data_IF_737285787307
#
_entry.id   IF_737285787307
#
_cell.length_a   1.000
_cell.length_b   1.000
_cell.length_c   1.000
_cell.angle_alpha   90.00
_cell.angle_beta   90.00
_cell.angle_gamma   90.00
#
_symmetry.space_group_name_H-M   'P 1'
#
loop_
_entity.id
_entity.type
_entity.pdbx_description
1 polymer ?
#
# COMPACT_ATOMS: atom_id res chain seq x y z
N UNK A 1 -26.10 -40.14 -33.17
CA UNK A 1 -25.78 -39.19 -32.25
C UNK A 1 -25.11 -39.19 -31.40
N UNK A 2 -23.61 -38.89 -31.72
CA UNK A 2 -22.57 -38.57 -30.74
C UNK A 2 -22.22 -37.48 -30.67
N UNK A 3 -22.37 -36.68 -29.37
CA UNK A 3 -21.83 -35.74 -29.04
C UNK A 3 -20.61 -35.29 -28.74
N UNK A 4 -19.99 -34.67 -29.53
CA UNK A 4 -18.50 -33.87 -29.40
C UNK A 4 -18.48 -33.22 -27.94
N UNK A 5 -17.56 -33.56 -27.10
CA UNK A 5 -17.11 -32.83 -25.67
C UNK A 5 -15.82 -31.94 -26.51
N UNK A 6 -16.06 -30.61 -26.50
CA UNK A 6 -14.72 -29.71 -26.55
C UNK A 6 -13.81 -29.33 -25.59
N UNK A 7 -12.84 -30.06 -25.69
CA UNK A 7 -11.63 -29.48 -24.24
C UNK A 7 -11.60 -28.49 -24.80
N UNK A 8 -11.40 -27.86 -23.66
CA UNK A 8 -10.30 -26.23 -23.88
C UNK A 8 -9.51 -26.78 -23.65
N UNK A 9 -8.49 -25.81 -24.20
CA UNK A 9 -7.44 -25.89 -23.88
C UNK A 9 -6.75 -25.33 -21.88
N UNK A 10 -6.26 -25.70 -21.26
CA UNK A 10 -5.77 -25.59 -19.93
C UNK A 10 -3.96 -24.65 -20.63
N UNK A 11 -4.43 -23.38 -20.59
CA UNK A 11 -2.87 -22.66 -20.23
C UNK A 11 -2.30 -22.52 -19.19
N UNK A 12 -1.65 -23.43 -18.88
CA UNK A 12 -0.62 -23.61 -17.83
C UNK A 12 0.39 -22.40 -18.94
N UNK A 13 0.67 -21.15 -18.29
CA UNK A 13 1.19 -19.90 -18.20
C UNK A 13 2.07 -20.42 -17.32
N UNK A 14 3.47 -21.07 -17.34
CA UNK A 14 4.63 -20.74 -16.61
C UNK A 14 5.05 -19.52 -16.82
N UNK A 15 4.81 -18.84 -15.76
CA UNK A 15 5.27 -17.77 -15.18
C UNK A 15 6.50 -17.74 -15.04
N UNK A 16 7.77 -17.52 -15.59
CA UNK A 16 9.62 -17.84 -15.30
C UNK A 16 9.30 -16.42 -14.37
N UNK A 17 9.21 -16.56 -13.62
CA UNK A 17 9.83 -15.37 -12.78
C UNK A 17 11.61 -15.92 -12.33
N UNK A 18 12.51 -15.41 -13.21
CA UNK A 18 13.36 -15.50 -13.11
C UNK A 18 13.51 -15.08 -11.57
N UNK A 19 13.39 -15.13 -10.71
CA UNK A 19 14.32 -14.47 -9.78
C UNK A 19 15.02 -13.09 -9.57
N UNK A 20 14.87 -12.18 -9.67
CA UNK A 20 16.15 -10.91 -9.84
C UNK A 20 17.17 -11.57 -8.27
N UNK A 21 18.24 -11.49 -8.86
CA UNK A 21 19.15 -11.38 -8.12
C UNK A 21 18.45 -10.08 -7.38
N UNK A 22 18.40 -10.02 -5.98
CA UNK A 22 18.66 -8.36 -4.97
C UNK A 22 19.95 -7.67 -6.14
N UNK A 23 19.18 -7.57 -7.31
CA UNK A 23 20.18 -6.27 -7.66
C UNK A 23 19.57 -4.98 -6.47
N UNK A 24 20.33 -4.45 -5.60
CA UNK A 24 19.79 -3.08 -4.51
C UNK A 24 19.67 -2.54 -6.40
N UNK A 25 18.32 -2.08 -5.95
CA UNK A 25 17.45 -1.37 -7.15
C UNK A 25 18.59 0.18 -6.71
N UNK A 26 18.95 0.63 -7.90
CA UNK A 26 19.94 1.90 -8.23
C UNK A 26 18.88 2.76 -8.02
N UNK A 27 18.70 3.29 -6.49
CA UNK A 27 18.05 3.92 -5.84
C UNK A 27 18.08 5.42 -6.91
N UNK A 28 17.13 5.86 -7.90
CA UNK A 28 16.79 6.97 -8.57
C UNK A 28 17.29 7.91 -7.40
N UNK A 29 18.16 8.79 -7.57
CA UNK A 29 18.79 9.63 -6.60
C UNK A 29 17.83 10.59 -7.01
N UNK A 30 16.83 10.52 -5.71
CA UNK A 30 15.62 11.70 -5.74
C UNK A 30 16.20 12.88 -5.06
N UNK A 31 16.07 13.72 -5.48
CA UNK A 31 16.66 15.14 -5.37
C UNK A 31 15.75 15.42 -4.25
N UNK A 32 15.50 16.55 -3.58
CA UNK A 32 14.87 16.96 -2.60
C UNK A 32 14.88 18.92 -2.23
N UNK A 33 13.77 19.14 -1.79
CA UNK A 33 13.05 20.20 -1.91
C UNK A 33 12.78 20.33 -0.21
N UNK A 34 13.21 21.31 0.65
CA UNK A 34 13.47 21.33 1.95
C UNK A 34 11.70 21.57 2.59
N UNK A 35 11.05 22.46 1.39
CA UNK A 35 9.86 22.94 2.16
C UNK A 35 8.49 22.09 1.21
N UNK A 36 7.45 21.95 1.84
CA UNK A 36 6.34 21.56 0.56
C UNK A 36 5.72 22.85 -0.24
N UNK A 37 6.39 22.86 -1.66
CA UNK A 37 5.35 23.79 -2.06
C UNK A 37 4.13 24.70 -1.78
N UNK A 38 3.75 26.03 -2.02
CA UNK A 38 2.34 25.80 -1.84
C UNK A 38 1.12 25.00 -2.59
N UNK A 39 0.06 25.31 -2.34
CA UNK A 39 -0.81 24.78 -3.33
C UNK A 39 -1.15 25.99 -4.08
N UNK A 40 -1.34 25.54 -5.19
CA UNK A 40 -1.49 26.07 -6.88
C UNK A 40 -2.61 26.83 -6.83
N UNK A 41 -4.15 26.19 -6.34
CA UNK A 41 -5.56 26.27 -6.42
C UNK A 41 -5.91 25.59 -5.58
N UNK A 42 -7.28 26.05 -4.86
CA UNK A 42 -7.79 25.06 -3.95
C UNK A 42 -9.16 24.17 -4.98
N UNK A 43 -9.04 23.11 -4.63
CA UNK A 43 -10.18 21.85 -5.03
C UNK A 43 -11.24 21.81 -3.77
N UNK A 44 -11.29 22.40 -3.24
CA UNK A 44 -12.65 22.52 -2.61
C UNK A 44 -12.45 21.61 -0.77
N UNK A 45 -11.02 20.97 -0.82
CA UNK A 45 -10.63 20.36 0.34
C UNK A 45 -8.87 20.99 0.52
N UNK A 46 -8.72 21.58 -0.37
CA UNK A 46 -7.06 22.12 -0.29
C UNK A 46 -6.98 23.12 1.42
N UNK A 47 -7.79 23.83 1.73
CA UNK A 47 -7.96 24.36 3.19
C UNK A 47 -8.96 23.40 4.02
N UNK A 48 -9.41 22.30 3.32
CA UNK A 48 -9.87 21.77 5.13
C UNK A 48 -9.04 21.18 5.92
N UNK A 49 -9.29 22.10 7.28
CA UNK A 49 -8.83 21.35 8.87
C UNK A 49 -9.69 20.96 9.40
N UNK A 50 -9.14 20.12 10.40
CA UNK A 50 -9.70 19.35 11.46
C UNK A 50 -9.83 20.18 12.21
N UNK A 51 -10.49 20.36 13.44
CA UNK A 51 -10.18 20.91 14.75
C UNK A 51 -8.80 20.53 15.17
N UNK A 52 -8.07 21.74 15.25
CA UNK A 52 -6.58 21.56 15.62
C UNK A 52 -6.59 21.20 16.64
N UNK A 53 -6.94 21.43 17.81
CA UNK A 53 -6.54 21.01 19.17
C UNK A 53 -6.67 19.86 19.39
N UNK A 54 -7.20 18.94 18.67
CA UNK A 54 -7.02 17.10 18.21
C UNK A 54 -5.26 16.94 17.98
N UNK A 55 -4.56 18.27 17.13
CA UNK A 55 -3.26 17.49 16.30
C UNK A 55 -2.27 18.84 16.94
N UNK A 56 -2.38 18.47 18.22
CA UNK A 56 -0.71 19.07 18.83
C UNK A 56 0.37 19.12 17.86
N UNK A 57 1.06 20.26 18.00
CA UNK A 57 2.35 20.20 17.17
C UNK A 57 3.47 19.31 18.04
N UNK A 58 4.27 18.38 17.21
CA UNK A 58 5.21 17.78 17.68
C UNK A 58 6.07 18.44 18.67
N UNK A 59 6.05 17.74 19.62
CA UNK A 59 7.40 18.42 21.15
C UNK A 59 8.54 18.12 20.84
N UNK A 60 8.78 16.72 20.14
CA UNK A 60 9.89 15.92 20.01
C UNK A 60 10.08 15.35 18.50
N UNK A 61 11.04 15.47 18.26
CA UNK A 61 11.52 14.91 16.63
C UNK A 61 10.69 13.56 16.11
N UNK A 62 10.01 13.68 14.98
CA UNK A 62 9.03 12.62 14.80
C UNK A 62 10.50 11.85 14.82
N UNK A 63 10.40 10.31 15.06
CA UNK A 63 11.02 9.27 15.18
C UNK A 63 11.25 8.63 13.71
N UNK A 64 11.93 8.11 12.82
CA UNK A 64 12.70 7.38 11.67
C UNK A 64 11.43 6.23 11.85
N UNK A 65 11.17 5.82 10.22
CA UNK A 65 10.55 4.70 10.42
C UNK A 65 10.83 3.15 10.66
N UNK A 66 10.48 2.30 11.15
CA UNK A 66 10.52 1.26 11.56
C UNK A 66 10.86 0.54 9.78
N UNK A 67 12.12 -0.02 9.59
CA UNK A 67 12.52 -0.63 8.15
C UNK A 67 11.65 -1.84 7.80
N UNK A 68 10.89 -2.20 6.90
CA UNK A 68 10.24 -2.92 6.29
C UNK A 68 10.91 -3.10 4.89
N UNK A 69 11.48 -3.90 4.09
CA UNK A 69 11.90 -4.49 3.12
C UNK A 69 10.15 -4.90 2.11
N UNK A 70 9.24 -5.64 2.64
CA UNK A 70 8.00 -5.35 1.86
C UNK A 70 6.97 -4.99 2.64
N UNK A 71 6.01 -4.43 1.75
CA UNK A 71 4.70 -3.90 2.17
C UNK A 71 3.18 -4.77 1.30
N UNK A 72 2.46 -5.58 2.54
CA UNK A 72 1.06 -6.33 2.25
C UNK A 72 0.50 -5.32 2.27
N UNK A 73 -0.13 -5.48 1.31
CA UNK A 73 -1.86 -4.37 1.03
C UNK A 73 -3.11 -5.26 1.00
N UNK A 74 -3.41 -5.32 1.81
CA UNK A 74 -4.75 -6.42 2.01
C UNK A 74 -6.35 -5.19 1.36
N UNK A 75 -6.57 -5.68 0.29
CA UNK A 75 -7.67 -5.45 0.11
C UNK A 75 -9.00 -6.10 0.91
N UNK A 76 -9.31 -4.91 1.52
CA UNK A 76 -11.09 -5.45 2.55
C UNK A 76 -12.22 -5.13 1.95
N UNK A 77 -11.83 -3.88 1.13
CA UNK A 77 -12.99 -2.88 0.55
C UNK A 77 -13.68 -1.66 1.78
N UNK A 78 -13.63 -2.49 2.95
CA UNK A 78 -13.35 -1.09 4.17
C UNK A 78 -12.42 -0.65 4.59
N UNK A 79 -12.21 0.50 5.53
CA UNK A 79 -11.77 1.47 6.68
C UNK A 79 -12.12 1.24 7.41
N UNK A 80 -13.22 0.45 8.03
CA UNK A 80 -13.74 -0.01 9.88
C UNK A 80 -12.93 -1.13 10.34
N UNK A 81 -12.12 -0.84 10.45
CA UNK A 81 -11.36 -2.05 10.87
C UNK A 81 -10.91 -2.19 12.88
N UNK A 82 -10.87 -2.91 13.50
CA UNK A 82 -11.08 -3.19 14.94
C UNK A 82 -9.41 -2.61 14.74
N UNK A 83 -9.56 -2.02 16.33
CA UNK A 83 -8.05 -1.03 16.92
C UNK A 83 -6.89 -2.30 16.47
N UNK A 84 -7.05 -3.69 16.44
CA UNK A 84 -5.61 -4.10 15.87
C UNK A 84 -6.63 -4.86 15.09
N UNK A 85 -5.52 -4.89 13.77
CA UNK A 85 -6.48 -5.69 12.43
C UNK A 85 -6.72 -7.02 12.98
N UNK A 86 -5.50 -8.12 13.52
CA UNK A 86 -5.51 -9.76 13.55
C UNK A 86 -6.38 -9.82 14.70
N UNK A 87 -7.25 -8.70 15.15
CA UNK A 87 -8.94 -9.43 15.73
C UNK A 87 -10.32 -9.47 15.24
N UNK A 88 -9.71 -9.32 14.28
CA UNK A 88 -10.99 -9.95 13.12
C UNK A 88 -10.38 -11.19 12.84
N UNK A 89 -11.31 -12.22 13.36
CA UNK A 89 -10.80 -13.80 13.39
C UNK A 89 -11.20 -14.22 11.72
N UNK A 90 -12.10 -13.42 11.38
CA UNK A 90 -12.41 -13.95 9.80
C UNK A 90 -11.86 -13.00 8.62
N UNK A 91 -10.51 -12.47 9.58
CA UNK A 91 -9.66 -11.52 8.16
C UNK A 91 -8.59 -12.49 7.87
N UNK A 92 -8.09 -11.91 6.69
CA UNK A 92 -6.82 -12.27 6.27
C UNK A 92 -6.01 -11.83 7.40
N UNK A 93 -5.74 -10.63 7.54
CA UNK A 93 -4.85 -10.04 8.78
C UNK A 93 -4.59 -11.15 10.09
N UNK A 94 -5.81 -11.82 10.31
CA UNK A 94 -5.52 -12.73 11.82
C UNK A 94 -5.29 -13.96 11.12
N UNK A 95 -5.63 -14.50 9.57
CA UNK A 95 -4.77 -15.31 9.32
C UNK A 95 -3.01 -15.21 9.07
N UNK A 96 -3.14 -14.30 8.53
CA UNK A 96 -1.41 -14.35 8.76
C UNK A 96 -0.31 -13.92 10.07
N UNK A 97 -1.46 -13.67 11.23
CA UNK A 97 -0.67 -12.94 12.63
C UNK A 97 0.08 -14.35 13.13
N UNK A 98 -0.25 -15.44 13.10
CA UNK A 98 0.28 -16.32 13.77
C UNK A 98 1.60 -16.69 12.94
N UNK A 99 1.70 -16.81 11.73
CA UNK A 99 3.40 -17.11 10.80
C UNK A 99 3.87 -15.83 11.02
N UNK A 100 3.77 -14.69 11.51
CA UNK A 100 4.89 -13.73 11.76
C UNK A 100 5.52 -14.19 12.49
N UNK A 101 5.98 -14.82 13.46
CA UNK A 101 7.02 -15.41 14.13
C UNK A 101 8.02 -16.31 13.73
N UNK A 102 7.05 -17.17 13.01
CA UNK A 102 8.17 -18.47 12.32
C UNK A 102 8.37 -18.42 10.80
N UNK A 103 7.16 -17.96 9.86
CA UNK A 103 7.45 -17.51 8.25
C UNK A 103 8.31 -15.99 7.81
N UNK A 104 7.80 -15.43 8.42
CA UNK A 104 8.18 -14.18 8.26
C UNK A 104 10.07 -14.24 8.34
N UNK A 105 10.54 -13.11 7.76
CA UNK A 105 11.95 -13.09 7.86
C UNK A 105 12.08 -11.78 8.98
N UNK A 106 13.26 -11.85 9.72
CA UNK A 106 13.15 -11.05 10.65
C UNK A 106 14.59 -10.19 10.32
N UNK A 107 14.66 -10.48 9.47
CA UNK A 107 15.92 -9.60 8.51
C UNK A 107 15.23 -8.22 7.47
N UNK A 108 14.39 -8.92 6.65
CA UNK A 108 13.74 -8.16 5.74
C UNK A 108 11.74 -8.22 6.09
N UNK A 109 11.77 -7.46 7.78
CA UNK A 109 10.15 -7.29 7.87
C UNK A 109 9.50 -6.99 7.20
N UNK A 110 8.16 -7.68 6.93
CA UNK A 110 6.97 -7.38 6.03
C UNK A 110 6.28 -5.82 6.91
N UNK A 111 5.46 -4.92 6.13
CA UNK A 111 4.61 -3.70 6.70
C UNK A 111 3.35 -4.91 6.56
N UNK A 112 2.63 -4.95 7.21
CA UNK A 112 1.08 -5.70 6.66
C UNK A 112 -0.35 -4.96 7.18
N UNK A 113 -0.70 -4.53 6.07
CA UNK A 113 -2.02 -3.41 6.48
C UNK A 113 -3.10 -4.09 5.56
N UNK A 114 -4.49 -3.37 6.15
CA UNK A 114 -6.11 -3.61 5.65
C UNK A 114 -6.18 -2.45 4.63
N UNK A 115 -6.80 -2.17 3.77
CA UNK A 115 -6.75 -1.31 3.03
C UNK A 115 -8.57 -1.06 2.37
N UNK A 116 -8.77 0.10 2.31
CA UNK A 116 -9.80 0.03 1.27
C UNK A 116 -10.54 -0.02 0.06
N UNK A 117 -9.36 -0.52 -0.59
CA UNK A 117 -9.32 -0.86 -1.77
C UNK A 117 -10.45 -1.95 -2.05
N UNK A 118 -10.94 -2.23 -3.22
CA UNK A 118 -12.26 -3.26 -2.85
C UNK A 118 -11.53 -4.76 -2.97
N UNK A 119 -12.22 -5.85 -2.70
CA UNK A 119 -11.64 -7.38 -3.03
C UNK A 119 -12.01 -7.66 -4.18
N UNK A 120 -11.00 -8.74 -4.57
CA UNK A 120 -10.89 -9.13 -5.90
C UNK A 120 -12.37 -9.72 -6.40
N UNK A 121 -13.18 -9.35 -7.29
CA UNK A 121 -14.64 -10.18 -7.86
C UNK A 121 -14.36 -11.31 -7.50
N UNK A 122 -15.44 -11.87 -7.23
CA UNK A 122 -15.83 -13.05 -7.11
C UNK A 122 -15.05 -13.92 -6.13
N UNK A 123 -14.48 -13.04 -5.34
CA UNK A 123 -13.08 -13.88 -4.12
C UNK A 123 -14.64 -13.56 -2.98
N UNK A 124 -14.57 -14.74 -2.31
CA UNK A 124 -15.55 -15.24 -1.21
C UNK A 124 -14.05 -14.50 0.13
N UNK A 125 -14.61 -13.68 1.01
CA UNK A 125 -13.89 -12.81 1.89
C UNK A 125 -13.60 -13.71 3.06
N UNK A 126 -14.48 -14.72 3.17
CA UNK A 126 -14.25 -15.67 4.01
C UNK A 126 -13.44 -16.95 3.81
N UNK A 127 -13.21 -16.86 2.82
CA UNK A 127 -12.10 -18.40 2.58
C UNK A 127 -10.83 -17.69 2.30
N UNK A 128 -10.73 -16.34 1.21
CA UNK A 128 -9.72 -15.92 0.53
C UNK A 128 -9.46 -14.70 0.97
N UNK A 129 -8.04 -13.85 0.74
CA UNK A 129 -8.32 -12.28 0.74
C UNK A 129 -7.25 -12.18 -0.96
N UNK A 130 -7.45 -10.57 -1.31
CA UNK A 130 -6.79 -9.88 -2.04
C UNK A 130 -5.86 -8.97 -1.93
N UNK A 131 -4.88 -8.84 -2.58
CA UNK A 131 -3.75 -8.22 -2.00
C UNK A 131 -2.73 -7.51 -2.72
N UNK A 132 -2.42 -6.56 -2.80
CA UNK A 132 -1.05 -6.22 -3.40
C UNK A 132 1.03 -6.09 -2.40
N UNK A 133 1.29 -6.52 -3.30
CA UNK A 133 3.23 -6.67 -2.66
C UNK A 133 3.78 -5.74 -3.47
N UNK A 134 4.00 -4.77 -2.98
CA UNK A 134 5.46 -3.41 -2.68
C UNK A 134 6.53 -4.08 -2.30
N UNK A 135 8.04 -3.86 -2.75
CA UNK A 135 7.88 -3.04 -4.20
C UNK A 135 7.85 -4.26 -5.74
N UNK A 136 7.43 -5.43 -4.98
CA UNK A 136 7.87 -6.82 -5.72
C UNK A 136 6.99 -7.05 -6.89
N UNK A 137 5.75 -5.54 -6.64
CA UNK A 137 5.04 -5.07 -8.15
C UNK A 137 3.82 -6.53 -8.83
N UNK A 138 3.42 -7.87 -7.41
CA UNK A 138 2.66 -8.53 -7.49
C UNK A 138 1.19 -8.25 -6.75
N UNK A 139 0.23 -8.57 -7.50
CA UNK A 139 -1.34 -8.53 -7.31
C UNK A 139 -1.36 -9.97 -6.97
N UNK A 140 -2.20 -10.25 -6.32
CA UNK A 140 -2.64 -11.63 -5.32
C UNK A 140 -4.10 -11.22 -5.20
N UNK A 141 -5.22 -11.87 -6.71
CA UNK A 141 -6.37 -11.54 -6.63
C UNK A 141 -6.98 -12.57 -5.73
N UNK A 142 -6.72 -13.89 -5.59
CA UNK A 142 -7.28 -14.26 -4.73
C UNK A 142 -5.93 -15.42 -3.93
N UNK A 143 -5.66 -15.33 -2.52
CA UNK A 143 -4.81 -16.17 -1.61
C UNK A 143 -5.95 -16.97 -0.86
N UNK A 144 -5.98 -18.23 -1.10
CA UNK A 144 -6.62 -18.98 -0.56
C UNK A 144 -6.50 -19.01 1.41
N UNK A 145 -6.80 -19.19 2.53
CA UNK A 145 -6.65 -19.38 3.79
C UNK A 145 -5.92 -20.53 3.91
N UNK A 146 -6.14 -21.64 3.18
CA UNK A 146 -5.64 -22.73 3.73
C UNK A 146 -4.40 -22.60 3.18
N UNK A 147 -3.85 -22.25 1.78
CA UNK A 147 -2.57 -22.19 1.15
C UNK A 147 -1.73 -20.58 1.99
N UNK A 148 -2.08 -19.92 2.90
CA UNK A 148 -1.61 -19.09 3.72
C UNK A 148 -0.05 -19.08 4.12
N UNK A 149 0.01 -20.23 4.31
CA UNK A 149 1.35 -20.52 4.72
C UNK A 149 2.63 -20.99 3.74
N UNK A 150 2.06 -21.47 2.36
CA UNK A 150 2.51 -21.66 1.53
C UNK A 150 2.91 -20.42 0.71
N UNK A 151 2.16 -19.43 0.80
CA UNK A 151 1.67 -17.74 0.63
C UNK A 151 3.01 -17.23 1.24
N UNK A 152 2.98 -17.18 2.39
CA UNK A 152 3.64 -16.17 3.29
C UNK A 152 5.15 -17.26 2.87
N UNK A 153 5.89 -18.03 2.87
CA UNK A 153 6.99 -18.52 2.07
C UNK A 153 7.07 -18.41 1.16
N UNK A 154 6.68 -19.08 0.51
CA UNK A 154 6.91 -18.11 -1.04
C UNK A 154 7.05 -16.74 -1.69
N UNK A 155 6.31 -15.95 -0.85
CA UNK A 155 6.63 -14.42 -1.19
C UNK A 155 6.50 -13.35 0.12
N UNK A 156 6.54 -14.11 1.15
CA UNK A 156 7.10 -12.97 2.24
C UNK A 156 7.80 -13.33 3.43
N UNK A 157 8.69 -14.59 3.11
CA UNK A 157 9.54 -14.50 3.68
C UNK A 157 11.05 -14.30 3.04
N UNK A 158 12.01 -15.65 3.77
CA UNK A 158 13.44 -15.24 3.05
C UNK A 158 13.09 -16.73 2.34
N UNK A 159 12.99 -16.02 0.78
CA UNK A 159 13.32 -17.29 -0.50
C UNK A 159 14.12 -18.28 -0.47
N UNK A 160 14.24 -19.19 -0.77
CA UNK A 160 15.29 -20.56 -0.68
C UNK A 160 14.83 -21.31 -1.94
N UNK A 161 15.75 -20.61 -2.84
CA UNK A 161 16.01 -20.88 -4.24
C UNK A 161 14.93 -21.11 -5.12
N UNK A 162 15.38 -22.53 -6.16
CA UNK A 162 14.64 -23.11 -7.08
C UNK A 162 13.06 -23.76 -6.66
N UNK A 163 12.50 -23.10 -5.46
CA UNK A 163 10.74 -23.80 -4.97
C UNK A 163 10.25 -23.85 -5.76
N UNK A 164 9.11 -24.93 -6.02
CA UNK A 164 8.03 -24.91 -6.36
C UNK A 164 6.72 -23.90 -6.09
N UNK A 165 6.89 -22.93 -6.94
CA UNK A 165 5.74 -21.83 -6.61
C UNK A 165 4.37 -22.21 -6.34
N UNK A 166 3.91 -21.67 -5.07
CA UNK A 166 2.23 -23.00 -4.57
C UNK A 166 1.29 -22.30 -6.12
N UNK A 167 0.28 -22.72 -5.90
CA UNK A 167 -0.76 -22.52 -6.87
C UNK A 167 -1.55 -21.62 -6.48
N UNK A 168 -0.76 -20.13 -6.48
CA UNK A 168 -1.46 -18.97 -6.31
C UNK A 168 -1.73 -18.24 -7.11
N UNK A 169 -2.77 -17.44 -8.05
CA UNK A 169 -3.09 -16.86 -8.52
C UNK A 169 -2.26 -15.51 -8.25
N UNK A 170 -1.39 -15.17 -9.72
CA UNK A 170 -0.59 -13.30 -9.06
C UNK A 170 -0.30 -13.01 -10.48
N UNK A 171 -0.40 -11.91 -10.41
CA UNK A 171 -0.38 -10.83 -11.38
C UNK A 171 0.50 -9.87 -11.41
N UNK A 172 1.42 -9.32 -12.44
CA UNK A 172 2.11 -8.22 -12.21
C UNK A 172 1.23 -7.05 -11.96
N UNK A 173 2.04 -6.02 -11.73
CA UNK A 173 0.67 -4.42 -11.23
C UNK A 173 2.35 -3.72 -11.50
N UNK A 174 1.95 -2.62 -11.70
CA UNK A 174 2.85 -1.74 -12.33
C UNK A 174 2.31 -0.37 -11.65
N UNK A 175 0.67 -0.34 -11.15
CA UNK A 175 0.27 0.83 -10.37
C UNK A 175 0.82 1.61 -9.54
N UNK A 176 0.85 2.64 -9.30
CA UNK A 176 1.27 3.18 -7.67
C UNK A 176 0.62 3.26 -7.22
N UNK A 177 0.60 3.65 -5.97
CA UNK A 177 -0.80 3.96 -4.47
C UNK A 177 0.38 4.72 -3.45
N UNK A 178 -1.07 6.01 -3.80
CA UNK A 178 -0.98 6.72 -2.09
C UNK A 178 -1.69 6.08 -1.08
N UNK A 179 -0.82 5.24 0.19
CA UNK A 179 -1.67 4.84 1.56
C UNK A 179 -1.88 6.14 2.26
N UNK A 180 -2.87 5.82 2.62
CA UNK A 180 -3.36 7.22 3.86
C UNK A 180 -3.79 6.68 5.09
N UNK A 181 -2.75 6.06 6.35
CA UNK A 181 -3.25 6.13 7.42
C UNK A 181 -4.86 6.61 7.64
N UNK A 182 -5.94 5.75 7.41
CA UNK A 182 -7.25 5.64 8.00
C UNK A 182 -7.73 5.70 9.30
N UNK A 183 -7.19 4.75 10.52
CA UNK A 183 -7.16 3.71 11.01
C UNK A 183 -8.11 4.83 12.43
N UNK A 184 -8.95 4.90 12.32
CA UNK A 184 -9.63 5.64 13.46
C UNK A 184 -10.01 4.85 14.76
N UNK A 185 -10.39 3.69 14.90
CA UNK A 185 -10.73 3.15 15.87
C UNK A 185 -8.97 2.55 17.04
N UNK A 186 -7.89 2.77 16.22
CA UNK A 186 -6.28 2.93 16.37
C UNK A 186 -5.79 4.53 17.07
N UNK A 187 -6.24 5.25 16.42
CA UNK A 187 -6.10 7.01 16.59
C UNK A 187 -7.01 7.51 15.93
N UNK A 188 -7.43 8.31 16.44
CA UNK A 188 -9.27 8.99 16.39
C UNK A 188 -8.42 9.94 14.94
N UNK A 189 -7.20 10.25 15.09
CA UNK A 189 -6.68 11.77 14.47
C UNK A 189 -6.27 11.20 13.28
N UNK A 190 -5.91 10.00 12.83
CA UNK A 190 -5.90 9.45 11.54
C UNK A 190 -7.35 8.95 10.84
N UNK A 191 -8.56 8.83 11.92
CA UNK A 191 -9.44 8.65 11.59
C UNK A 191 -10.38 9.77 10.57
N UNK A 192 -9.48 11.21 11.74
CA UNK A 192 -10.13 12.22 11.28
C UNK A 192 -9.71 13.39 9.82
N UNK A 193 -8.13 12.75 9.89
CA UNK A 193 -7.48 13.13 8.79
C UNK A 193 -7.47 13.01 6.94
N UNK A 194 -7.59 11.84 7.31
CA UNK A 194 -7.54 10.78 6.24
C UNK A 194 -8.41 10.63 4.85
N UNK A 195 -9.81 10.90 5.35
CA UNK A 195 -11.10 11.37 4.35
C UNK A 195 -10.44 12.72 3.85
N UNK A 196 -10.04 13.54 4.44
CA UNK A 196 -9.28 14.96 3.63
C UNK A 196 -8.19 14.78 2.63
N UNK A 197 -7.33 14.18 3.17
CA UNK A 197 -6.47 13.77 1.89
C UNK A 197 -6.87 12.95 1.11
N UNK A 198 -7.84 12.14 1.16
CA UNK A 198 -7.91 10.76 0.31
C UNK A 198 -9.05 12.31 -0.55
N UNK A 199 -9.77 12.42 -0.46
CA UNK A 199 -10.11 13.76 -1.32
C UNK A 199 -8.97 14.40 -2.02
N UNK A 200 -8.49 15.01 -1.23
CA UNK A 200 -7.28 16.04 -2.09
C UNK A 200 -6.31 15.21 -2.71
N UNK A 201 -5.95 13.96 -2.55
CA UNK A 201 -5.17 13.45 -3.54
C UNK A 201 -5.55 13.06 -4.73
N UNK A 202 -7.18 12.02 -4.77
CA UNK A 202 -7.64 12.49 -5.65
C UNK A 202 -8.00 13.49 -6.60
N UNK A 203 -8.17 14.63 -5.93
CA UNK A 203 -8.25 15.99 -6.91
C UNK A 203 -7.00 16.45 -7.59
N UNK A 204 -6.03 16.50 -6.95
CA UNK A 204 -4.45 16.75 -7.46
C UNK A 204 -4.63 15.68 -8.51
N UNK A 205 -4.14 14.37 -8.02
CA UNK A 205 -3.84 13.25 -9.20
C UNK A 205 -4.90 14.01 -10.19
N UNK A 206 -6.16 13.74 -10.32
CA UNK A 206 -7.58 14.27 -11.82
C UNK A 206 -6.22 15.29 -12.38
N UNK A 207 -5.71 16.64 -11.78
CA UNK A 207 -5.62 17.66 -12.23
C UNK A 207 -4.39 17.26 -13.55
N UNK A 208 -3.82 15.88 -12.75
CA UNK A 208 -2.09 15.85 -13.89
C UNK A 208 -2.70 14.42 -14.44
N UNK A 209 -3.61 14.21 -14.84
CA UNK A 209 -4.13 12.80 -15.44
C UNK A 209 -3.54 11.89 -14.70
N UNK A 210 -3.36 11.52 -14.10
CA UNK A 210 -2.42 10.81 -12.97
C UNK A 210 -3.22 9.85 -12.25
N UNK A 211 -4.39 10.54 -11.98
CA UNK A 211 -5.37 9.83 -10.64
C UNK A 211 -5.59 7.92 -11.69
N UNK A 212 -5.38 6.56 -10.80
CA UNK A 212 -6.42 5.20 -11.21
C UNK A 212 -7.47 5.38 -11.80
N UNK A 213 -7.77 4.65 -13.01
CA UNK A 213 -8.95 4.42 -13.18
C UNK A 213 -9.19 3.14 -14.38
N UNK A 214 -9.86 2.23 -13.67
CA UNK A 214 -9.69 0.92 -14.50
C UNK A 214 -9.61 0.77 -15.92
N UNK A 215 -10.53 1.56 -16.34
CA UNK A 215 -11.24 1.73 -18.17
C UNK A 215 -10.06 2.85 -18.27
N UNK A 216 -10.13 3.78 -18.08
CA UNK A 216 -8.96 5.03 -18.49
C UNK A 216 -7.71 5.11 -18.15
N UNK A 217 -7.03 4.52 -17.21
CA UNK A 217 -6.10 4.65 -16.81
C UNK A 217 -5.72 3.77 -16.20
N UNK A 218 -5.28 2.49 -15.75
CA UNK A 218 -5.55 1.27 -14.93
C UNK A 218 -4.11 1.35 -14.47
N UNK A 219 -2.72 2.09 -15.06
CA UNK A 219 -1.56 2.13 -14.85
C UNK A 219 -1.37 2.96 -13.72
N UNK A 220 -2.69 4.24 -13.50
CA UNK A 220 -2.67 5.52 -12.70
C UNK A 220 -2.25 5.33 -10.78
N UNK A 221 -2.12 6.68 -10.34
CA UNK A 221 -1.84 6.22 -8.86
C UNK A 221 -3.10 6.02 -8.33
N UNK A 222 -3.37 4.88 -7.37
CA UNK A 222 -4.35 4.65 -6.58
C UNK A 222 -4.58 5.62 -5.58
N UNK A 223 -5.67 5.52 -4.54
CA UNK A 223 -5.46 6.37 -3.48
C UNK A 223 -6.40 5.75 -2.48
N UNK A 224 -5.50 5.20 -1.81
CA UNK A 224 -6.45 4.39 -0.66
C UNK A 224 -6.29 4.82 0.52
N UNK A 225 -7.32 4.40 1.79
CA UNK A 225 -7.08 4.46 3.21
C UNK A 225 -6.73 3.16 3.50
N UNK A 226 -5.86 3.58 4.32
CA UNK A 226 -4.87 1.94 5.13
C UNK A 226 -5.14 2.06 6.63
N UNK A 227 -4.73 0.94 7.72
CA UNK A 227 -5.17 0.47 8.73
C UNK A 227 -3.92 1.39 9.04
N UNK A 228 -3.11 0.82 10.26
CA UNK A 228 -2.22 2.17 11.28
C UNK A 228 -0.69 1.80 10.75
N UNK A 229 -0.08 2.68 9.45
CA UNK A 229 1.23 2.36 9.38
C UNK A 229 2.09 3.45 10.39
N UNK A 230 1.37 4.37 11.36
CA UNK A 230 2.44 5.34 11.93
C UNK A 230 2.43 4.76 13.17
N UNK A 231 3.67 5.17 14.12
CA UNK A 231 4.07 5.20 15.77
C UNK A 231 2.85 6.45 15.73
N UNK A 232 2.27 6.04 17.22
CA UNK A 232 1.52 6.57 17.53
C UNK A 232 1.11 8.27 18.05
N UNK A 233 2.22 8.85 17.92
CA UNK A 233 2.57 10.04 18.06
C UNK A 233 2.26 11.58 16.85
N UNK A 234 1.81 10.66 15.81
CA UNK A 234 1.82 11.36 14.22
C UNK A 234 0.21 11.03 13.63
N UNK A 235 -0.46 12.28 13.11
CA UNK A 235 -1.02 12.04 12.59
C UNK A 235 -0.92 12.17 11.13
N UNK A 236 -1.92 12.09 9.82
CA UNK A 236 -1.37 12.39 8.46
C UNK A 236 -0.39 11.65 7.95
N UNK A 237 -0.34 10.56 8.54
CA UNK A 237 0.87 9.64 7.37
C UNK A 237 0.28 8.78 6.36
N UNK A 238 1.30 8.95 5.79
CA UNK A 238 0.88 8.55 3.71
C UNK A 238 2.14 7.79 3.78
N UNK A 239 2.27 7.11 3.02
CA UNK A 239 3.10 6.33 1.95
C UNK A 239 2.80 6.41 1.06
N UNK A 240 4.06 6.91 -0.33
CA UNK A 240 3.69 6.85 -1.65
C UNK A 240 5.06 5.23 -2.12
N UNK A 241 3.94 4.44 -2.98
CA UNK A 241 4.55 3.56 -3.74
C UNK A 241 4.90 3.66 -5.02
N UNK A 242 5.81 4.17 -5.86
CA UNK A 242 6.11 4.41 -6.86
C UNK A 242 5.53 3.37 -8.23
N UNK A 243 5.12 2.41 -7.47
CA UNK A 243 5.13 0.90 -8.86
C UNK A 243 6.24 0.25 -9.14
N UNK A 244 7.74 0.46 -9.31
CA UNK A 244 9.24 0.16 -9.22
C UNK A 244 8.79 -0.80 -8.81
N UNK A 245 9.62 -1.83 -9.17
CA UNK A 245 10.21 -3.35 -8.55
C UNK A 245 11.23 -2.56 -8.11
N UNK A 246 11.40 -3.29 -6.77
CA UNK A 246 12.79 -2.94 -5.54
C UNK A 246 12.35 -1.18 -5.32
N UNK A 247 11.90 -0.08 -5.96
CA UNK A 247 12.04 0.78 -5.06
C UNK A 247 11.49 1.27 -4.14
N UNK A 248 12.09 1.81 -3.14
CA UNK A 248 11.96 2.49 -1.87
C UNK A 248 10.38 2.85 -1.66
N UNK A 249 9.55 3.30 -0.75
CA UNK A 249 8.23 4.23 -0.71
C UNK A 249 8.95 5.06 -0.11
N UNK A 250 8.08 6.07 -0.26
CA UNK A 250 8.29 7.45 0.36
C UNK A 250 7.19 7.42 1.09
N UNK A 251 7.34 7.87 2.40
CA UNK A 251 7.18 8.18 3.73
C UNK A 251 6.79 9.54 4.10
N UNK A 252 5.91 10.18 4.42
CA UNK A 252 5.33 11.16 5.02
C UNK A 252 4.56 10.76 6.25
N UNK A 253 4.66 12.36 6.99
CA UNK A 253 3.86 12.64 8.54
C UNK A 253 3.65 13.88 8.36
N UNK A 254 2.35 14.16 9.42
CA UNK A 254 2.19 15.66 9.37
C UNK A 254 1.55 16.12 8.50
N UNK A 255 0.76 15.42 7.28
CA UNK A 255 0.49 15.75 5.84
C UNK A 255 -0.89 16.46 6.59
N UNK A 256 -1.52 17.50 6.17
CA UNK A 256 -2.27 18.18 6.25
C UNK A 256 -2.78 18.38 4.00
N UNK A 257 -4.24 18.90 3.98
CA UNK A 257 -4.70 18.74 2.39
C UNK A 257 -3.80 20.24 2.09
N UNK A 258 -3.73 21.21 2.75
CA UNK A 258 -2.76 22.07 2.03
C UNK A 258 -1.31 21.44 1.44
N UNK A 259 -0.67 20.53 2.08
CA UNK A 259 0.45 19.94 1.62
C UNK A 259 0.42 19.20 0.17
N UNK A 260 -0.76 18.49 -0.03
CA UNK A 260 -1.10 17.51 -0.59
C UNK A 260 -0.51 17.85 -2.37
N UNK A 261 -1.21 19.26 -3.09
CA UNK A 261 -0.56 19.50 -4.15
C UNK A 261 0.42 19.12 -4.48
N UNK A 262 1.65 19.96 -3.42
CA UNK A 262 2.81 19.88 -3.26
C UNK A 262 3.75 18.53 -3.31
N UNK A 263 2.90 17.56 -2.62
CA UNK A 263 3.43 16.19 -2.86
C UNK A 263 3.17 15.66 -3.87
N UNK A 264 1.79 15.97 -4.90
CA UNK A 264 1.67 15.21 -5.92
C UNK A 264 2.61 15.89 -7.09
N UNK A 265 3.04 17.45 -7.34
CA UNK A 265 4.06 17.83 -7.99
C UNK A 265 5.54 17.62 -7.45
N UNK A 266 5.83 17.62 -6.34
CA UNK A 266 7.46 17.14 -6.19
C UNK A 266 7.39 15.80 -5.94
N UNK A 267 6.68 15.01 -5.38
CA UNK A 267 7.03 13.45 -5.68
C UNK A 267 6.34 12.60 -6.69
N UNK A 268 5.34 12.82 -7.02
CA UNK A 268 4.99 12.21 -7.67
C UNK A 268 5.43 12.17 -9.01
N UNK A 269 5.34 13.98 -9.28
CA UNK A 269 5.34 14.35 -11.12
C UNK A 269 6.80 14.54 -10.73
N UNK A 270 7.39 14.79 -10.25
CA UNK A 270 8.90 15.44 -10.35
C UNK A 270 10.27 14.28 -9.65
N UNK A 271 9.61 13.48 -8.80
CA UNK A 271 10.55 12.11 -8.64
C UNK A 271 11.15 13.06 -7.23
N UNK A 272 10.84 13.78 -6.31
CA UNK A 272 11.77 14.73 -5.51
C UNK A 272 10.92 14.54 -4.20
N UNK A 273 11.91 14.88 -3.05
CA UNK A 273 11.40 14.29 -1.45
C UNK A 273 10.93 15.80 -0.66
N UNK A 274 9.52 16.13 -0.62
CA UNK A 274 9.71 16.90 0.39
C UNK A 274 10.17 16.49 2.15
N UNK A 275 11.17 17.52 2.22
CA UNK A 275 12.05 17.01 3.25
C UNK A 275 10.90 17.18 4.74
N UNK A 276 10.11 18.34 4.71
CA UNK A 276 10.04 18.76 5.69
C UNK A 276 8.73 17.60 6.87
N UNK A 277 8.38 17.11 5.37
CA UNK A 277 7.13 15.87 5.83
C UNK A 277 8.17 14.45 6.13
N UNK A 278 8.87 14.53 5.17
CA UNK A 278 9.49 13.39 5.10
C UNK A 278 9.94 12.39 6.57
N UNK A 279 9.50 11.29 6.76
CA UNK A 279 9.78 10.29 7.72
C UNK A 279 11.51 9.85 7.71
N UNK A 280 12.76 10.48 7.66
CA UNK A 280 13.83 9.49 7.22
C UNK A 280 13.90 8.22 7.55
N UNK A 281 14.24 7.19 6.46
CA UNK A 281 14.51 5.78 7.07
C UNK A 281 16.31 6.17 7.78
#
# INVERSE_FOLDING_TARGET
MMQSVRRFPRITTRIALTGPRLIHSTSILRGSVEKCPPPDRDTGCTYCMPDMDKFPKPTKQVPPVPFHAKHLVISTGTSDWPSRIHTDETSMAAVLEPLKRGVLSTKDPVLITNSDLPVHEGVDPTQAGSAFLYPDGLYFPSIPYEKMEQFAEAYLGDRVGDEILPDIPVLEHKSPIVLICGHGARDERCGIIAPMLAKEFKAALTQHDLLYDPETNPEGVRVALCSHIGGHAFAGNVIYHCGDQGADPVWYSLVFPHHVQGIVKTTIVDGNIVQELARRR
#
